data_IF_002069534695
#
_entry.id   IF_002069534695
#
_cell.length_a   1.000
_cell.length_b   1.000
_cell.length_c   1.000
_cell.angle_alpha   90.00
_cell.angle_beta   90.00
_cell.angle_gamma   90.00
#
_symmetry.space_group_name_H-M   'P 1'
#
loop_
_entity.id
_entity.type
_entity.pdbx_description
1 polymer ?
#
# COMPACT_ATOMS: atom_id res chain seq x y z
N UNK A 1 16.35 1.93 -1.44
CA UNK A 1 15.91 2.72 -0.84
C UNK A 1 15.93 1.81 0.76
N UNK A 2 15.43 0.86 0.83
CA UNK A 2 15.73 -0.28 1.62
C UNK A 2 16.37 -0.29 2.19
N UNK A 3 17.74 -0.82 1.34
CA UNK A 3 19.36 -0.74 1.42
C UNK A 3 20.02 1.13 2.08
N UNK A 4 19.51 1.85 1.62
CA UNK A 4 19.77 3.11 2.06
C UNK A 4 19.19 3.24 3.50
N UNK A 5 18.24 2.99 3.62
CA UNK A 5 17.47 4.00 4.64
C UNK A 5 17.35 2.81 6.24
N UNK A 6 17.22 1.53 5.16
CA UNK A 6 17.32 0.51 6.42
C UNK A 6 15.89 0.50 6.84
N UNK A 7 15.79 -0.13 8.48
CA UNK A 7 14.60 -0.16 9.44
C UNK A 7 13.39 1.01 9.54
N UNK A 8 14.35 2.27 9.22
CA UNK A 8 13.79 3.40 9.94
C UNK A 8 12.79 3.97 8.46
N UNK A 9 13.11 3.79 7.53
CA UNK A 9 11.82 3.48 6.16
C UNK A 9 11.05 2.55 6.10
N UNK A 10 11.77 1.63 6.38
CA UNK A 10 10.26 0.22 5.91
C UNK A 10 9.33 0.12 7.41
N UNK A 11 10.09 0.65 8.96
CA UNK A 11 9.06 1.61 10.05
C UNK A 11 8.75 2.57 9.37
N UNK A 12 7.65 3.60 9.96
CA UNK A 12 7.33 4.38 8.75
C UNK A 12 6.45 4.26 7.75
N UNK A 13 6.76 3.60 6.63
CA UNK A 13 6.03 3.06 5.40
C UNK A 13 5.32 1.83 5.67
N UNK A 14 5.83 0.89 6.36
CA UNK A 14 4.84 -0.47 5.95
C UNK A 14 4.57 -0.89 7.50
N UNK A 15 3.64 -1.46 7.20
CA UNK A 15 2.75 -2.23 8.93
C UNK A 15 2.88 -3.79 9.21
N UNK A 16 3.53 -4.02 10.25
CA UNK A 16 3.90 -5.27 10.44
C UNK A 16 3.46 -6.45 9.98
N UNK A 17 2.21 -6.07 9.54
CA UNK A 17 1.51 -7.39 8.61
C UNK A 17 2.25 -7.21 6.92
N UNK A 18 2.38 -5.94 6.47
CA UNK A 18 3.05 -5.87 5.14
C UNK A 18 4.81 -6.36 5.48
N UNK A 19 5.45 -6.06 6.01
CA UNK A 19 6.46 -7.02 6.33
C UNK A 19 6.99 -8.32 6.31
N UNK A 20 5.74 -8.89 7.46
CA UNK A 20 5.67 -10.29 7.66
C UNK A 20 5.57 -10.67 6.15
N UNK A 21 4.13 -10.60 5.56
CA UNK A 21 3.59 -10.88 3.95
C UNK A 21 4.94 -10.85 3.07
N UNK A 22 5.60 -9.61 2.96
CA UNK A 22 7.00 -9.55 2.02
C UNK A 22 7.79 -10.23 2.39
N UNK A 23 8.36 -10.88 3.53
CA UNK A 23 9.20 -11.77 4.34
C UNK A 23 10.68 -10.77 3.56
N UNK A 24 10.30 -9.45 3.83
CA UNK A 24 11.83 -8.76 3.56
C UNK A 24 11.90 -8.60 2.25
N UNK A 25 11.26 -9.13 0.98
CA UNK A 25 11.65 -9.23 -0.22
C UNK A 25 11.68 -7.71 -1.02
N UNK A 26 12.59 -7.10 -1.76
CA UNK A 26 12.71 -5.91 -2.33
C UNK A 26 11.28 -5.99 -3.03
N UNK A 27 11.60 -6.74 -3.63
CA UNK A 27 10.57 -6.26 -5.19
C UNK A 27 9.22 -6.36 -4.59
N UNK A 28 8.62 -7.32 -3.30
CA UNK A 28 7.13 -7.08 -2.83
C UNK A 28 7.26 -5.76 -2.44
N UNK A 29 7.74 -5.18 -1.39
CA UNK A 29 7.89 -4.04 -0.58
C UNK A 29 7.72 -3.27 -1.40
N UNK A 30 8.30 -3.10 -2.49
CA UNK A 30 8.33 -2.05 -3.89
C UNK A 30 6.74 -1.85 -4.34
N UNK A 31 6.04 -2.99 -4.98
CA UNK A 31 4.87 -3.22 -5.00
C UNK A 31 3.67 -2.74 -4.21
N UNK A 32 4.22 -2.63 -2.83
CA UNK A 32 3.28 -2.43 -1.46
C UNK A 32 3.23 -0.94 -1.56
N UNK A 33 4.77 -0.56 -2.04
CA UNK A 33 4.80 0.82 -2.17
C UNK A 33 4.16 1.65 -3.54
N UNK A 34 4.34 0.98 -3.88
CA UNK A 34 3.42 1.43 -5.56
C UNK A 34 2.05 1.58 -5.55
N UNK A 35 1.37 0.30 -4.40
CA UNK A 35 0.42 0.53 -4.49
C UNK A 35 -0.83 1.31 -3.05
N UNK A 36 0.66 2.07 -2.40
CA UNK A 36 0.20 2.96 -1.43
C UNK A 36 -0.26 4.46 -1.86
N UNK A 37 1.11 4.58 -2.92
CA UNK A 37 1.06 5.73 -3.30
C UNK A 37 0.04 5.59 -4.46
N UNK A 38 -0.96 4.66 -4.85
CA UNK A 38 -1.90 4.85 -6.38
C UNK A 38 -3.31 4.69 -5.46
N UNK A 39 -3.13 4.36 -4.17
CA UNK A 39 -4.38 4.55 -3.43
C UNK A 39 -4.42 5.86 -2.72
N UNK A 40 -3.40 6.59 -2.39
CA UNK A 40 -3.26 7.95 -1.92
C UNK A 40 -3.50 8.73 -2.80
N UNK A 41 -3.71 8.50 -4.41
CA UNK A 41 -3.92 8.85 -5.78
C UNK A 41 -5.65 8.98 -5.97
N UNK A 42 -5.84 7.37 -5.27
CA UNK A 42 -7.75 7.44 -5.14
C UNK A 42 -8.18 7.89 -4.74
N UNK A 43 -7.74 8.44 -3.38
CA UNK A 43 -8.36 9.08 -2.46
C UNK A 43 -8.16 10.42 -2.40
N UNK A 44 -7.49 11.22 -3.79
CA UNK A 44 -6.90 12.46 -3.57
C UNK A 44 -6.63 13.79 -3.40
N UNK A 45 -5.47 12.99 -2.28
CA UNK A 45 -4.76 13.48 -1.26
C UNK A 45 -3.24 13.00 -1.67
N UNK A 46 -2.85 12.20 -1.93
CA UNK A 46 -1.59 11.92 -1.88
C UNK A 46 -0.75 11.13 -0.69
N UNK A 47 0.57 10.95 -0.32
CA UNK A 47 0.72 10.40 0.77
C UNK A 47 1.60 12.09 1.53
N UNK A 48 1.11 12.15 2.60
CA UNK A 48 1.63 13.24 3.43
C UNK A 48 0.26 13.97 4.21
N UNK A 49 -0.97 14.22 3.76
CA UNK A 49 -2.10 14.30 4.04
C UNK A 49 -2.93 13.10 5.09
N UNK A 50 -2.08 11.78 4.42
CA UNK A 50 -2.48 10.58 4.64
C UNK A 50 -1.60 9.83 5.32
N UNK A 51 -1.06 8.96 6.13
CA UNK A 51 0.38 8.09 6.19
C UNK A 51 0.13 6.92 5.32
N UNK A 52 1.55 6.44 5.29
CA UNK A 52 1.50 5.30 4.13
C UNK A 52 0.88 4.34 5.02
N UNK A 53 0.92 3.96 6.37
CA UNK A 53 0.51 2.82 7.32
C UNK A 53 -1.37 2.97 7.40
N UNK A 54 -1.49 4.49 6.84
CA UNK A 54 -2.98 4.71 6.59
C UNK A 54 -3.67 3.30 5.79
N UNK A 55 -2.63 2.84 4.64
CA UNK A 55 -3.07 2.12 3.43
C UNK A 55 -2.09 0.87 3.96
N UNK A 56 -2.90 -0.37 4.02
CA UNK A 56 -2.45 -1.51 3.73
C UNK A 56 -2.77 -2.13 2.83
N UNK A 57 -1.22 -3.19 2.52
CA UNK A 57 -1.78 -3.91 1.01
C UNK A 57 -1.40 -5.55 1.78
N UNK A 58 -2.15 -6.07 2.09
CA UNK A 58 -2.19 -7.81 2.18
C UNK A 58 -2.81 -8.75 1.45
N UNK A 59 -2.37 -10.18 1.46
CA UNK A 59 -2.73 -11.10 0.84
C UNK A 59 -3.50 -11.78 1.15
N UNK A 60 -4.86 -12.45 0.77
CA UNK A 60 -5.67 -13.23 1.16
C UNK A 60 -5.05 -14.34 1.49
N UNK A 61 -5.97 -15.52 1.77
CA UNK A 61 -5.69 -17.14 1.75
C UNK A 61 -5.40 -17.74 0.66
N UNK A 62 -6.29 -17.13 -0.92
CA UNK A 62 -5.66 -17.26 -1.87
C UNK A 62 -4.98 -17.05 -2.84
N UNK A 63 -4.40 -15.86 -2.06
CA UNK A 63 -2.86 -15.54 -2.21
C UNK A 63 -3.11 -13.57 -3.23
N UNK A 64 -4.12 -13.30 -3.29
CA UNK A 64 -4.66 -12.19 -4.06
C UNK A 64 -4.41 -10.79 -3.14
N UNK A 65 -3.46 -10.17 -3.75
CA UNK A 65 -4.00 -8.64 -2.88
C UNK A 65 -4.79 -8.26 -2.52
N UNK A 66 -5.17 -7.74 -1.33
CA UNK A 66 -6.22 -6.93 -0.80
C UNK A 66 -5.62 -5.17 -0.34
N UNK A 67 -6.81 -4.51 -0.37
CA UNK A 67 -6.27 -2.92 0.16
C UNK A 67 -7.44 -2.99 1.32
N UNK A 68 -6.72 -2.69 2.54
CA UNK A 68 -7.54 -2.10 3.33
C UNK A 68 -7.25 -0.86 3.81
N UNK A 69 -7.94 0.14 4.54
CA UNK A 69 -7.70 1.93 4.81
C UNK A 69 -7.84 1.54 6.23
N UNK A 70 -6.93 2.32 7.11
CA UNK A 70 -7.02 2.52 8.21
C UNK A 70 -6.82 4.43 8.37
N UNK A 71 -6.98 4.58 10.05
CA UNK A 71 -7.21 5.91 10.35
C UNK A 71 -7.42 6.99 9.38
N UNK A 72 -6.56 7.89 9.00
CA UNK A 72 -7.02 8.79 7.91
C UNK A 72 -8.13 8.72 6.59
N UNK A 73 -6.77 8.02 6.20
CA UNK A 73 -7.42 7.03 5.06
C UNK A 73 -8.97 6.55 5.05
N UNK A 74 -8.82 5.89 5.69
CA UNK A 74 -10.45 5.11 6.35
C UNK A 74 -11.56 6.34 6.45
N UNK A 75 -11.41 7.37 7.02
CA UNK A 75 -12.49 8.48 7.21
C UNK A 75 -12.53 8.93 6.08
N UNK A 76 -11.86 9.59 5.12
CA UNK A 76 -11.87 9.97 3.80
C UNK A 76 -12.50 9.32 2.44
N UNK A 77 -12.20 8.08 2.61
CA UNK A 77 -13.03 7.08 1.90
C UNK A 77 -14.30 6.90 1.94
N UNK A 78 -14.60 7.02 3.36
CA UNK A 78 -16.19 7.12 4.10
C UNK A 78 -16.85 8.39 3.67
N UNK A 79 -16.49 9.51 3.82
CA UNK A 79 -17.12 10.92 3.09
C UNK A 79 -16.57 10.68 1.47
N UNK A 80 -16.05 10.25 0.63
CA UNK A 80 -16.17 10.20 -0.36
C UNK A 80 -17.09 8.96 -1.46
N UNK A 81 -17.57 8.58 0.19
CA UNK A 81 -18.35 7.08 -0.48
C UNK A 81 -17.36 5.99 -0.86
N UNK A 82 -16.10 5.98 -0.77
CA UNK A 82 -15.48 4.70 -1.61
C UNK A 82 -15.43 3.67 -0.38
N UNK A 83 -16.01 2.76 -0.91
CA UNK A 83 -16.25 1.34 0.37
C UNK A 83 -15.75 -0.09 -0.56
N UNK A 84 -15.90 -0.35 -1.58
CA UNK A 84 -14.55 -1.09 -2.17
C UNK A 84 -13.68 -0.90 -3.16
N UNK A 85 -12.54 -1.40 -2.26
CA UNK A 85 -11.23 -1.09 -3.01
C UNK A 85 -10.49 -2.19 -3.81
N UNK A 86 -10.55 -2.29 -5.16
CA UNK A 86 -9.81 -3.87 -5.91
C UNK A 86 -8.28 -3.15 -6.03
N UNK A 87 -7.42 -3.85 -6.06
CA UNK A 87 -5.90 -3.44 -6.39
C UNK A 87 -4.90 -5.32 -6.88
N UNK A 88 -4.14 -4.34 -8.08
CA UNK A 88 -3.42 -5.38 -8.85
C UNK A 88 -1.94 -4.96 -8.58
N UNK A 89 -0.88 -5.91 -8.79
CA UNK A 89 0.65 -5.41 -8.58
C UNK A 89 0.95 -6.11 -9.28
N UNK A 90 2.07 -5.57 -9.88
CA UNK A 90 3.21 -6.61 -10.82
C UNK A 90 4.71 -5.74 -10.54
N UNK A 91 5.87 -6.40 -10.09
CA UNK A 91 6.97 -6.26 -10.30
C UNK A 91 7.98 -6.86 -10.74
N UNK A 92 8.86 -6.67 -11.61
CA UNK A 92 9.95 -7.39 -13.05
C UNK A 92 10.69 -6.26 -13.37
N UNK A 93 12.06 -6.82 -13.66
CA UNK A 93 13.40 -5.82 -13.76
C UNK A 93 13.84 -4.84 -13.22
N UNK A 94 13.70 -4.94 -11.61
CA UNK A 94 13.52 -3.56 -11.13
C UNK A 94 12.64 -2.20 -10.79
N UNK A 95 11.57 -2.74 -11.78
CA UNK A 95 10.31 -1.86 -11.98
C UNK A 95 8.78 -2.37 -10.44
N UNK A 96 8.27 -1.75 -10.29
CA UNK A 96 6.78 -2.01 -9.59
C UNK A 96 5.77 -1.63 -9.60
N UNK A 97 5.02 -1.71 -10.61
CA UNK A 97 3.51 -0.85 -10.57
C UNK A 97 2.43 -1.74 -9.49
N UNK A 98 1.47 -0.45 -9.45
CA UNK A 98 0.43 -1.23 -9.10
C UNK A 98 -0.79 -0.26 -9.55
N UNK A 99 -2.05 -1.11 -9.47
CA UNK A 99 -3.60 -0.07 -10.56
C UNK A 99 -4.55 -0.35 -8.92
N UNK A 100 -5.03 0.75 -8.82
CA UNK A 100 -6.20 0.91 -7.66
C UNK A 100 -7.41 1.41 -8.66
N UNK A 101 -8.82 0.73 -8.15
CA UNK A 101 -9.88 0.95 -8.46
C UNK A 101 -10.96 1.29 -6.95
N UNK A 102 -11.69 2.21 -6.85
CA UNK A 102 -12.48 2.37 -5.47
C UNK A 102 -13.72 2.38 -6.09
N UNK A 103 -14.62 2.05 -5.50
CA UNK A 103 -16.36 2.25 -6.01
C UNK A 103 -16.98 2.63 -4.21
#
# INVERSE_FOLDING_TARGET
MVERYGARFTDRVFTAGELADCGGRPASLAARWAAKEAAAKTLGTGIGQIGFRDIEVLRDDAGRPTLQLHGEAAILAGALGLRCWAVSLAHDGGLALAFVVAM
#
